data_IF_648096255288
#
_entry.id   IF_648096255288
#
_cell.length_a   1.000
_cell.length_b   1.000
_cell.length_c   1.000
_cell.angle_alpha   90.00
_cell.angle_beta   90.00
_cell.angle_gamma   90.00
#
_symmetry.space_group_name_H-M   'P 1'
#
loop_
_entity.id
_entity.type
_entity.pdbx_description
1 polymer ?
#
# COMPACT_ATOMS: atom_id res chain seq x y z
N UNK A 1 12.40 27.46 1.37
CA UNK A 1 12.45 26.37 1.01
C UNK A 1 11.30 26.84 -0.54
N UNK A 2 11.64 25.90 -1.47
CA UNK A 2 10.08 25.56 -2.60
C UNK A 2 9.50 24.09 -1.87
N UNK A 3 8.77 24.37 -1.90
CA UNK A 3 8.62 22.72 -0.96
C UNK A 3 7.82 21.98 -2.35
N UNK A 4 7.87 21.06 -1.99
CA UNK A 4 8.48 20.01 -3.34
C UNK A 4 6.75 18.87 -3.30
N UNK A 5 5.73 19.47 -3.97
CA UNK A 5 4.43 19.03 -3.82
C UNK A 5 4.35 18.14 -5.51
N UNK A 6 4.10 17.17 -5.44
CA UNK A 6 3.95 16.21 -6.63
C UNK A 6 3.25 17.23 -7.75
N UNK A 7 1.78 17.69 -7.35
CA UNK A 7 0.98 17.94 -8.23
C UNK A 7 1.19 19.77 -7.84
N UNK A 8 0.12 19.83 -6.35
CA UNK A 8 -0.12 21.62 -5.84
C UNK A 8 -0.69 21.26 -4.42
N UNK A 9 -0.15 22.12 -3.99
CA UNK A 9 -0.37 22.07 -1.77
C UNK A 9 -1.62 21.10 -2.13
N UNK A 10 -2.71 21.98 -2.41
CA UNK A 10 -4.65 21.69 -2.17
C UNK A 10 -4.68 20.18 -2.36
N UNK A 11 -4.12 19.45 -3.65
CA UNK A 11 -4.47 18.26 -4.12
C UNK A 11 -3.53 17.29 -3.50
N UNK A 12 -2.04 17.49 -3.34
CA UNK A 12 -1.31 16.86 -2.22
C UNK A 12 -1.66 16.64 -1.07
N UNK A 13 -2.43 17.56 -0.25
CA UNK A 13 -2.33 17.72 0.88
C UNK A 13 -4.08 16.66 1.26
N UNK A 14 -5.20 16.59 0.38
CA UNK A 14 -5.96 16.69 0.19
C UNK A 14 -6.39 14.68 -0.23
N UNK A 15 -5.20 14.24 -0.79
CA UNK A 15 -5.32 13.08 -1.74
C UNK A 15 -4.73 12.14 -1.26
N UNK A 16 -3.13 12.57 -1.10
CA UNK A 16 -1.89 11.86 -0.24
C UNK A 16 -1.34 11.90 0.95
N UNK A 17 -1.36 13.32 1.65
CA UNK A 17 -1.29 13.64 3.10
C UNK A 17 -2.67 13.12 4.28
N UNK A 18 -3.28 13.91 3.97
CA UNK A 18 -4.60 13.43 4.77
C UNK A 18 -5.01 12.55 5.06
N UNK A 19 -5.41 11.37 4.18
CA UNK A 19 -5.83 10.22 4.15
C UNK A 19 -5.20 9.73 5.54
N UNK A 20 -4.12 9.65 5.46
CA UNK A 20 -3.62 8.96 6.98
C UNK A 20 -3.94 9.72 8.16
N UNK A 21 -3.84 10.90 8.63
CA UNK A 21 -4.66 11.72 9.77
C UNK A 21 -5.75 11.27 9.91
N UNK A 22 -6.59 11.57 9.06
CA UNK A 22 -8.28 11.57 8.77
C UNK A 22 -8.52 9.99 9.39
N UNK A 23 -8.07 9.14 8.94
CA UNK A 23 -7.88 7.59 9.44
C UNK A 23 -7.64 7.36 11.14
N UNK A 24 -6.49 7.82 11.34
CA UNK A 24 -6.11 7.61 12.73
C UNK A 24 -6.91 9.18 13.07
N UNK A 25 -7.78 10.05 12.99
CA UNK A 25 -8.44 10.89 13.71
C UNK A 25 -10.21 10.26 14.13
N UNK A 26 -10.53 9.65 12.71
CA UNK A 26 -11.71 8.72 12.83
C UNK A 26 -11.48 7.31 13.81
N UNK A 27 -10.42 6.97 14.15
CA UNK A 27 -9.91 5.52 14.91
C UNK A 27 -10.45 6.05 16.55
N UNK A 28 -9.63 7.05 16.33
CA UNK A 28 -9.76 7.84 18.35
C UNK A 28 -10.89 8.34 18.39
N UNK A 29 -11.99 8.84 16.98
CA UNK A 29 -13.21 9.96 18.19
C UNK A 29 -14.23 8.86 17.91
N UNK A 30 -13.81 7.38 17.01
CA UNK A 30 -15.29 6.52 16.49
C UNK A 30 -14.71 4.93 17.15
N UNK A 31 -13.94 4.82 18.19
CA UNK A 31 -13.89 3.37 18.60
C UNK A 31 -14.94 2.77 18.44
N UNK A 32 -15.98 3.00 19.31
CA UNK A 32 -16.85 1.82 19.45
C UNK A 32 -17.59 2.20 18.51
N UNK A 33 -17.72 2.76 17.98
CA UNK A 33 -18.78 2.39 16.09
C UNK A 33 -18.16 1.50 15.25
N UNK A 34 -16.71 1.83 15.50
CA UNK A 34 -15.76 0.87 14.56
C UNK A 34 -16.13 -0.68 14.84
N UNK A 35 -16.16 -0.76 16.54
CA UNK A 35 -16.17 -2.09 16.78
C UNK A 35 -17.87 -3.20 16.18
N UNK A 36 -18.71 -1.91 16.33
CA UNK A 36 -19.91 -2.25 16.09
C UNK A 36 -20.18 -2.70 14.93
N UNK A 37 -19.57 -1.80 14.22
CA UNK A 37 -19.39 -1.61 12.66
C UNK A 37 -18.64 -3.06 11.92
N UNK A 38 -17.55 -3.36 12.84
CA UNK A 38 -16.77 -4.80 13.08
C UNK A 38 -17.38 -5.93 12.47
N UNK A 39 -18.48 -5.67 13.81
CA UNK A 39 -19.50 -6.79 14.37
C UNK A 39 -20.36 -7.00 13.29
N UNK A 40 -21.25 -6.47 13.18
CA UNK A 40 -22.37 -6.21 12.27
C UNK A 40 -22.34 -5.66 10.87
N UNK A 41 -21.14 -5.11 9.95
CA UNK A 41 -21.19 -4.30 8.87
C UNK A 41 -19.82 -5.30 8.05
N UNK A 42 -19.10 -6.21 8.55
CA UNK A 42 -17.83 -6.68 8.12
C UNK A 42 -17.69 -7.14 6.80
N UNK A 43 -19.06 -7.67 6.00
CA UNK A 43 -18.83 -7.51 4.05
C UNK A 43 -18.90 -6.13 3.75
N UNK A 44 -19.57 -5.11 4.19
CA UNK A 44 -19.47 -3.36 3.58
C UNK A 44 -17.91 -3.00 3.79
N UNK A 45 -17.39 -3.49 4.98
CA UNK A 45 -16.32 -3.04 5.33
C UNK A 45 -15.22 -3.56 4.40
N UNK A 46 -14.88 -4.89 4.26
CA UNK A 46 -14.69 -6.02 3.47
C UNK A 46 -14.42 -4.55 1.44
N UNK A 47 -15.89 -5.07 1.71
CA UNK A 47 -16.04 -4.35 0.10
C UNK A 47 -15.47 -3.08 -0.39
N UNK A 48 -15.67 -2.00 0.50
CA UNK A 48 -15.24 -0.56 0.61
C UNK A 48 -13.95 -0.62 0.97
N UNK A 49 -12.92 -1.13 1.88
CA UNK A 49 -11.43 -1.08 1.92
C UNK A 49 -10.72 -2.17 1.54
N UNK A 50 -10.83 -3.54 1.15
CA UNK A 50 -10.30 -4.34 0.50
C UNK A 50 -10.69 -3.64 -1.13
N UNK A 51 -11.35 -4.38 -1.50
CA UNK A 51 -11.94 -4.41 -2.59
C UNK A 51 -12.01 -2.83 -3.38
N UNK A 52 -12.54 -2.13 -3.12
CA UNK A 52 -12.88 -0.63 -3.63
C UNK A 52 -11.31 0.34 -3.40
N UNK A 53 -10.69 -0.38 -2.14
CA UNK A 53 -9.66 0.84 -2.06
C UNK A 53 -8.06 -0.76 -2.56
N UNK A 54 -8.14 -1.33 -1.83
CA UNK A 54 -6.86 -1.96 -2.37
C UNK A 54 -6.82 -3.12 -3.26
N UNK A 55 -7.54 -3.49 -3.69
CA UNK A 55 -7.95 -4.07 -4.58
C UNK A 55 -7.71 -3.11 -6.19
N UNK A 56 -8.46 -2.49 -5.55
CA UNK A 56 -8.61 -1.20 -7.04
C UNK A 56 -7.25 -0.42 -7.46
N UNK A 57 -6.33 -0.50 -6.16
CA UNK A 57 -4.81 0.36 -6.10
C UNK A 57 -3.96 -0.41 -7.02
N UNK A 58 -4.06 -1.84 -7.03
CA UNK A 58 -3.20 -2.61 -8.21
C UNK A 58 -3.21 -2.08 -9.15
N UNK A 59 -4.33 -1.95 -9.69
CA UNK A 59 -5.36 -1.73 -11.06
C UNK A 59 -4.85 -0.22 -11.84
N UNK A 60 -4.82 1.03 -10.68
CA UNK A 60 -4.34 2.11 -11.00
C UNK A 60 -2.78 2.25 -11.66
N UNK A 61 -2.16 0.91 -11.69
CA UNK A 61 -0.88 0.33 -12.15
C UNK A 61 -0.98 0.89 -13.65
N UNK A 62 -1.96 0.08 -14.15
CA UNK A 62 -1.96 0.01 -15.90
C UNK A 62 -2.28 1.11 -16.18
N UNK A 63 -2.59 2.45 -16.00
CA UNK A 63 -2.74 3.75 -16.67
C UNK A 63 -1.46 4.43 -16.54
N UNK A 64 -0.68 3.54 -16.20
CA UNK A 64 0.80 3.93 -15.91
C UNK A 64 1.94 3.24 -17.18
N UNK A 65 1.45 2.01 -17.00
CA UNK A 65 1.88 1.06 -18.08
C UNK A 65 1.19 0.25 -18.78
N UNK A 66 0.52 -0.71 -19.01
CA UNK A 66 -0.24 -1.42 -19.70
C UNK A 66 -0.72 -0.45 -20.88
N UNK A 67 -1.74 0.64 -20.43
CA UNK A 67 -2.54 1.55 -20.66
C UNK A 67 -1.88 2.91 -21.65
N UNK A 68 -0.57 2.87 -21.59
CA UNK A 68 0.43 3.94 -21.95
C UNK A 68 0.89 3.38 -23.44
N UNK A 69 0.79 2.92 -24.11
CA UNK A 69 1.25 2.57 -25.76
C UNK A 69 2.56 3.03 -25.50
N UNK A 70 3.44 4.35 -25.00
CA UNK A 70 4.87 4.61 -25.32
C UNK A 70 5.20 4.07 -24.21
N UNK A 71 4.90 3.69 -22.80
CA UNK A 71 5.85 3.07 -21.83
C UNK A 71 5.63 1.12 -22.27
N UNK A 72 4.08 1.02 -22.85
CA UNK A 72 4.48 -0.70 -22.79
C UNK A 72 5.38 -0.85 -24.08
N UNK A 73 5.33 -0.71 -25.27
CA UNK A 73 6.88 -0.55 -26.33
C UNK A 73 7.76 -0.19 -25.26
N UNK A 74 8.46 0.74 -24.63
CA UNK A 74 9.91 1.13 -24.01
C UNK A 74 10.04 -0.60 -22.89
N UNK A 75 9.37 -0.96 -22.40
CA UNK A 75 9.32 -2.27 -21.57
C UNK A 75 8.72 -3.28 -21.60
N UNK A 76 8.18 -3.61 -22.76
CA UNK A 76 7.43 -4.64 -23.34
C UNK A 76 8.20 -6.05 -22.61
N UNK A 77 9.57 -6.18 -22.52
CA UNK A 77 9.96 -7.25 -22.43
C UNK A 77 9.56 -7.89 -20.32
N UNK A 78 9.71 -6.58 -19.85
CA UNK A 78 9.28 -6.47 -18.35
C UNK A 78 7.75 -6.61 -17.98
N UNK A 79 6.69 -6.24 -18.93
CA UNK A 79 5.53 -6.06 -18.97
C UNK A 79 4.93 -7.34 -19.34
N UNK A 80 5.43 -8.24 -19.91
CA UNK A 80 5.01 -9.26 -20.43
C UNK A 80 5.44 -10.51 -19.55
N UNK A 81 6.93 -10.19 -19.32
CA UNK A 81 7.81 -11.27 -18.41
C UNK A 81 7.69 -11.47 -16.61
N UNK A 82 7.38 -10.25 -16.36
CA UNK A 82 7.12 -10.41 -14.71
C UNK A 82 6.05 -11.05 -14.87
N UNK A 83 4.32 -10.46 -15.45
CA UNK A 83 3.64 -11.61 -14.85
C UNK A 83 3.85 -12.73 -15.18
N UNK A 84 4.23 -13.45 -15.88
CA UNK A 84 4.37 -14.83 -16.26
C UNK A 84 5.48 -15.36 -15.35
N UNK A 85 6.71 -14.83 -14.67
CA UNK A 85 7.36 -15.36 -13.72
C UNK A 85 7.10 -15.06 -12.30
N UNK A 86 5.73 -13.75 -12.37
CA UNK A 86 4.90 -14.28 -10.99
C UNK A 86 4.29 -15.47 -11.28
N UNK A 87 3.12 -16.01 -12.10
CA UNK A 87 2.68 -17.13 -12.15
C UNK A 87 3.73 -18.38 -11.70
N UNK A 88 4.88 -18.18 -12.75
CA UNK A 88 5.59 -19.60 -12.32
C UNK A 88 5.91 -19.79 -10.79
N UNK A 89 6.74 -18.61 -10.43
CA UNK A 89 7.10 -18.58 -8.87
C UNK A 89 5.57 -18.89 -8.07
N UNK A 90 4.68 -18.29 -8.43
CA UNK A 90 3.18 -19.02 -7.89
C UNK A 90 3.00 -20.45 -7.81
N UNK A 91 3.34 -20.93 -9.07
CA UNK A 91 2.94 -22.39 -9.05
C UNK A 91 4.03 -23.11 -8.30
N UNK A 92 5.22 -22.22 -7.68
CA UNK A 92 6.37 -22.96 -7.53
C UNK A 92 6.35 -22.95 -5.93
N UNK A 93 5.63 -21.81 -5.15
CA UNK A 93 5.46 -21.85 -4.02
C UNK A 93 4.27 -22.50 -3.81
N UNK A 94 3.12 -22.53 -4.18
CA UNK A 94 1.98 -23.16 -4.01
C UNK A 94 2.43 -24.95 -4.02
N UNK A 95 3.17 -25.30 -4.05
CA UNK A 95 3.60 -26.91 -4.84
C UNK A 95 4.53 -27.24 -3.18
N UNK A 96 4.79 -26.09 -2.91
CA UNK A 96 5.48 -26.05 -1.77
C UNK A 96 4.61 -26.26 -0.38
N UNK A 97 3.56 -26.02 -0.48
CA UNK A 97 2.54 -26.17 0.20
C UNK A 97 1.52 -24.56 0.48
N UNK A 98 0.15 -24.63 0.84
CA UNK A 98 -0.54 -23.12 0.74
C UNK A 98 0.12 -22.35 1.73
N UNK A 99 0.07 -22.87 2.95
CA UNK A 99 1.16 -21.83 4.02
C UNK A 99 2.30 -21.30 3.71
N UNK A 100 3.16 -21.85 3.03
CA UNK A 100 4.43 -21.54 2.08
C UNK A 100 3.89 -20.28 1.19
N UNK A 101 3.05 -20.44 0.89
CA UNK A 101 2.82 -19.23 -0.80
C UNK A 101 2.23 -18.70 0.08
N UNK A 102 1.08 -18.88 1.05
CA UNK A 102 0.43 -17.21 1.87
C UNK A 102 1.61 -16.36 2.42
N UNK A 103 2.68 -17.64 3.09
CA UNK A 103 3.29 -16.17 4.13
C UNK A 103 4.63 -15.60 2.73
N UNK A 104 5.06 -16.59 2.35
CA UNK A 104 5.98 -15.84 0.91
C UNK A 104 5.20 -14.56 0.35
N UNK A 105 3.97 -14.55 -0.15
CA UNK A 105 3.15 -13.62 -0.86
C UNK A 105 2.71 -12.75 0.34
N UNK A 106 2.86 -12.67 1.55
CA UNK A 106 2.67 -11.70 2.79
C UNK A 106 3.88 -10.64 3.05
N UNK A 107 5.21 -11.55 3.04
CA UNK A 107 6.21 -10.93 3.07
C UNK A 107 6.48 -10.27 1.81
N UNK A 108 6.14 -10.17 0.61
CA UNK A 108 6.50 -9.96 -0.21
C UNK A 108 5.70 -8.75 -0.21
N UNK A 109 4.08 -8.72 0.37
CA UNK A 109 3.52 -7.46 0.06
C UNK A 109 3.66 -6.86 1.13
N UNK A 110 4.41 -7.16 2.44
CA UNK A 110 4.89 -6.30 3.40
C UNK A 110 6.32 -5.55 2.98
N UNK A 111 6.65 -5.99 2.12
CA UNK A 111 8.22 -5.15 1.55
C UNK A 111 7.62 -4.32 0.62
N UNK A 112 6.68 -4.07 -0.13
CA UNK A 112 5.84 -3.40 -1.16
C UNK A 112 5.88 -2.18 -0.62
N UNK A 113 4.62 -2.41 0.58
CA UNK A 113 4.03 -1.23 1.51
C UNK A 113 4.85 -0.39 2.09
N UNK A 114 6.12 -1.44 2.54
CA UNK A 114 7.67 -0.22 2.69
C UNK A 114 7.97 0.26 1.72
N UNK A 115 8.30 0.07 0.97
CA UNK A 115 8.81 0.42 -0.78
C UNK A 115 7.80 1.43 -1.22
N UNK A 116 6.73 1.69 -0.44
CA UNK A 116 5.71 2.95 -1.20
C UNK A 116 5.87 3.86 -0.22
N UNK A 117 5.85 3.99 1.13
CA UNK A 117 5.89 4.54 1.92
C UNK A 117 7.12 5.46 1.81
N UNK A 118 8.46 4.52 1.54
CA UNK A 118 9.86 4.83 1.14
C UNK A 118 9.73 6.22 -0.35
N UNK A 119 9.33 5.71 -1.32
CA UNK A 119 8.86 6.01 -2.06
C UNK A 119 8.26 7.13 -2.35
N UNK A 120 7.40 7.51 -1.83
CA UNK A 120 6.71 8.74 -1.36
C UNK A 120 7.66 9.69 -0.61
N UNK A 121 8.04 9.52 0.47
CA UNK A 121 9.46 10.50 1.54
C UNK A 121 10.14 10.61 0.06
N UNK A 122 10.38 10.05 -0.61
CA UNK A 122 11.45 10.56 -1.51
C UNK A 122 11.36 11.55 -2.89
N UNK A 123 10.22 10.96 -3.11
CA UNK A 123 9.31 11.69 -4.11
C UNK A 123 9.18 13.69 -3.40
N UNK A 124 9.35 13.37 -2.03
CA UNK A 124 8.46 14.57 -1.23
C UNK A 124 9.85 15.08 -0.91
N UNK A 125 10.95 14.44 -0.76
CA UNK A 125 12.42 14.91 -0.94
C UNK A 125 13.20 15.40 -1.86
N UNK A 126 12.78 15.40 -3.19
CA UNK A 126 13.88 15.42 -4.10
C UNK A 126 14.44 16.73 -4.44
N UNK A 127 14.14 17.67 -3.75
CA UNK A 127 14.86 18.91 -3.64
C UNK A 127 15.54 19.29 -3.07
N UNK A 128 15.81 18.43 -1.53
CA UNK A 128 16.35 18.38 -0.03
C UNK A 128 17.39 17.97 -0.67
N UNK A 129 18.79 18.70 0.46
CA UNK A 129 20.89 18.08 0.36
C UNK A 129 20.67 16.29 0.15
N UNK A 130 21.21 15.82 -0.32
CA UNK A 130 21.54 14.55 0.02
C UNK A 130 22.11 14.13 1.23
N UNK A 131 22.93 15.28 1.73
CA UNK A 131 23.26 15.32 2.74
C UNK A 131 23.28 13.87 3.88
N UNK A 132 21.76 14.58 4.52
CA UNK A 132 20.90 13.75 5.02
C UNK A 132 20.17 12.87 5.56
N UNK A 133 20.09 12.24 4.04
CA UNK A 133 19.41 11.25 3.05
C UNK A 133 18.68 9.95 4.32
N UNK A 134 20.32 9.44 4.67
CA UNK A 134 20.30 8.48 5.90
C UNK A 134 19.48 8.80 6.59
N UNK A 135 19.54 9.93 7.26
CA UNK A 135 18.49 10.13 8.39
C UNK A 135 16.56 10.09 7.99
N UNK A 136 16.37 10.19 6.82
CA UNK A 136 15.15 10.13 5.82
C UNK A 136 14.85 8.62 5.88
N UNK A 137 16.29 8.02 5.51
CA UNK A 137 15.55 6.41 5.18
C UNK A 137 15.69 5.73 6.41
N UNK A 138 16.35 6.22 7.56
CA UNK A 138 16.35 5.48 8.87
C UNK A 138 14.63 5.36 9.52
N UNK A 139 14.39 7.21 9.50
CA UNK A 139 13.07 7.14 10.37
C UNK A 139 11.77 6.22 9.39
N UNK A 140 11.82 6.19 7.74
CA UNK A 140 10.92 5.68 7.45
C UNK A 140 10.73 4.10 7.62
N UNK A 141 11.99 3.43 7.35
CA UNK A 141 12.31 2.40 7.35
C UNK A 141 11.66 1.66 8.96
N UNK A 142 12.27 2.47 9.82
CA UNK A 142 11.74 2.42 11.44
C UNK A 142 10.15 2.57 11.74
N UNK A 143 9.94 3.65 10.80
CA UNK A 143 8.45 3.89 11.09
C UNK A 143 6.97 2.32 10.50
N UNK A 144 8.47 1.83 9.61
CA UNK A 144 7.45 0.32 9.40
C UNK A 144 7.79 -0.80 9.58
N UNK A 145 9.23 -1.17 10.01
CA UNK A 145 9.75 -2.50 10.34
C UNK A 145 9.99 -2.79 11.62
N UNK A 146 9.78 -1.22 12.46
CA UNK A 146 9.62 -1.81 13.99
C UNK A 146 8.43 -1.88 14.35
N UNK A 147 6.60 -1.93 13.83
CA UNK A 147 5.40 -2.85 14.04
C UNK A 147 5.60 -4.06 13.18
N UNK A 148 5.96 -4.31 12.12
CA UNK A 148 6.66 -5.63 11.69
C UNK A 148 7.07 -6.51 12.85
N UNK A 149 8.29 -6.11 12.87
CA UNK A 149 8.88 -6.47 14.30
C UNK A 149 8.09 -6.50 15.34
N UNK A 150 7.15 -5.91 16.07
CA UNK A 150 6.60 -5.90 16.84
C UNK A 150 5.26 -7.11 16.69
N UNK A 151 4.93 -7.26 15.72
CA UNK A 151 3.86 -8.49 15.10
C UNK A 151 4.80 -9.48 15.52
N UNK A 152 5.74 -9.48 14.83
CA UNK A 152 6.25 -11.18 14.79
C UNK A 152 6.87 -11.75 16.27
N UNK A 153 7.13 -10.42 17.07
CA UNK A 153 7.58 -10.48 18.43
C UNK A 153 6.90 -10.66 19.67
N UNK A 154 5.45 -10.34 19.41
CA UNK A 154 4.64 -10.07 20.42
C UNK A 154 3.45 -11.19 20.79
N UNK A 155 2.44 -11.33 21.62
CA UNK A 155 1.35 -12.04 21.27
C UNK A 155 0.43 -11.86 19.89
N UNK A 156 -0.14 -13.13 19.67
CA UNK A 156 -1.12 -13.22 18.21
C UNK A 156 -1.85 -11.90 18.35
N UNK A 157 -1.70 -11.53 17.08
CA UNK A 157 -2.41 -10.35 16.65
C UNK A 157 -3.89 -10.77 16.48
N UNK A 158 -5.05 -9.95 16.72
CA UNK A 158 -6.56 -10.73 15.93
C UNK A 158 -6.82 -10.10 14.55
N UNK A 159 -5.74 -9.72 13.79
CA UNK A 159 -5.81 -9.46 12.27
C UNK A 159 -4.76 -9.84 11.88
N UNK A 160 -5.24 -10.58 10.16
CA UNK A 160 -4.09 -11.37 9.42
C UNK A 160 -3.63 -9.90 8.25
N UNK A 161 -2.86 -10.23 7.76
CA UNK A 161 -2.40 -9.64 6.46
C UNK A 161 -2.77 -10.63 5.21
N UNK A 162 -3.27 -11.59 4.76
CA UNK A 162 -3.74 -12.26 4.04
C UNK A 162 -4.46 -13.53 4.73
N UNK A 163 -3.80 -14.35 5.70
CA UNK A 163 -4.66 -15.49 5.88
C UNK A 163 -3.74 -15.45 7.54
N UNK A 164 -4.26 -16.69 8.10
CA UNK A 164 -4.10 -16.82 9.58
C UNK A 164 -2.62 -18.05 9.70
N UNK A 165 -1.59 -17.39 10.34
CA UNK A 165 -0.45 -17.67 10.34
C UNK A 165 0.35 -17.92 9.45
N UNK A 166 0.38 -17.10 8.70
CA UNK A 166 1.56 -16.38 7.55
C UNK A 166 2.55 -16.01 8.03
N UNK A 167 2.68 -15.42 8.75
CA UNK A 167 4.06 -14.82 9.70
C UNK A 167 4.82 -15.74 10.19
N UNK A 168 6.06 -16.39 10.04
CA UNK A 168 6.57 -16.76 11.13
C UNK A 168 6.86 -15.89 13.13
N UNK A 169 5.94 -16.68 13.76
CA UNK A 169 5.88 -15.70 15.36
C UNK A 169 6.80 -16.71 16.15
N UNK A 170 7.54 -15.66 16.86
CA UNK A 170 8.50 -15.59 17.66
C UNK A 170 8.51 -14.79 19.25
N UNK A 171 7.54 -14.79 20.03
CA UNK A 171 7.41 -14.37 21.33
C UNK A 171 9.03 -14.08 22.16
N UNK A 172 9.41 -12.89 22.34
CA UNK A 172 10.41 -12.47 22.98
C UNK A 172 10.39 -11.26 23.24
N UNK A 173 9.96 -11.03 24.51
CA UNK A 173 9.70 -9.40 25.66
C UNK A 173 11.07 -8.63 25.18
N UNK A 174 12.19 -9.23 25.42
CA UNK A 174 13.24 -8.47 25.70
C UNK A 174 13.87 -8.12 24.37
N UNK A 175 13.49 -8.72 23.47
CA UNK A 175 13.91 -8.26 21.80
C UNK A 175 12.73 -7.44 21.76
N UNK A 176 11.90 -7.35 21.80
CA UNK A 176 10.84 -6.30 21.34
C UNK A 176 11.15 -4.73 22.31
N UNK A 177 11.77 -5.13 23.70
CA UNK A 177 11.75 -3.58 24.06
C UNK A 177 13.34 -3.05 23.64
N UNK A 178 14.13 -4.24 23.72
CA UNK A 178 15.64 -3.31 22.87
C UNK A 178 14.70 -2.55 21.52
N UNK A 179 14.15 -3.19 20.55
CA UNK A 179 13.80 -2.97 19.01
C UNK A 179 12.77 -1.29 19.25
N UNK A 180 12.10 -1.67 20.91
CA UNK A 180 11.60 -0.40 21.42
C UNK A 180 12.42 0.95 21.57
N UNK A 181 13.77 0.99 22.21
CA UNK A 181 14.35 1.86 22.59
C UNK A 181 15.01 2.63 21.16
N UNK A 182 15.12 1.37 19.94
CA UNK A 182 15.52 1.81 19.08
C UNK A 182 14.97 2.55 17.86
N UNK A 183 13.57 2.40 18.00
CA UNK A 183 12.62 3.05 17.46
C UNK A 183 12.67 4.43 18.11
N UNK A 184 11.86 4.70 19.06
CA UNK A 184 12.42 5.93 19.76
C UNK A 184 13.69 6.85 19.94
N UNK A 185 14.74 6.29 19.89
CA UNK A 185 15.96 6.76 19.37
C UNK A 185 16.39 7.49 18.20
N UNK A 186 15.57 6.20 17.31
CA UNK A 186 15.77 6.72 15.86
C UNK A 186 14.70 8.29 15.66
N UNK A 187 13.67 8.04 16.15
CA UNK A 187 12.59 9.26 16.34
C UNK A 187 12.92 10.45 16.63
N UNK A 188 13.51 10.03 18.05
CA UNK A 188 13.95 11.53 18.66
C UNK A 188 15.32 12.06 17.61
N UNK A 189 16.36 10.93 16.96
CA UNK A 189 17.33 11.84 15.97
C UNK A 189 16.49 12.63 14.77
N UNK A 190 15.59 12.12 14.61
CA UNK A 190 15.04 12.80 13.30
C UNK A 190 14.31 13.80 14.09
N UNK A 191 13.64 14.00 14.67
CA UNK A 191 12.70 15.35 15.46
C UNK A 191 13.78 16.27 15.93
N UNK A 192 14.82 15.99 16.68
CA UNK A 192 15.88 16.75 16.73
C UNK A 192 16.95 17.34 15.75
N UNK A 193 16.94 16.42 14.78
CA UNK A 193 17.41 17.45 13.34
C UNK A 193 16.37 17.79 12.67
N UNK A 194 15.15 17.86 12.76
CA UNK A 194 13.98 17.89 12.26
C UNK A 194 13.90 19.60 12.66
N UNK A 195 13.88 20.00 13.69
CA UNK A 195 13.50 20.83 14.48
C UNK A 195 14.82 21.91 14.61
N UNK A 196 16.43 20.98 14.79
CA UNK A 196 17.32 22.04 14.63
C UNK A 196 17.21 22.79 12.77
N UNK A 197 16.78 21.80 11.88
CA UNK A 197 16.97 22.47 10.69
C UNK A 197 16.03 23.64 10.65
N UNK A 198 14.96 23.19 11.26
CA UNK A 198 13.24 24.65 10.94
C UNK A 198 14.09 26.17 11.84
N UNK A 199 14.62 25.83 12.95
CA UNK A 199 14.97 27.13 13.77
C UNK A 199 16.44 27.77 13.08
N UNK A 200 17.32 26.89 12.89
CA UNK A 200 18.86 27.70 12.29
C UNK A 200 18.94 27.77 10.84
N UNK A 201 17.97 27.17 10.03
CA UNK A 201 17.83 27.18 8.59
C UNK A 201 17.25 27.53 7.85
N UNK A 202 15.34 27.72 8.52
CA UNK A 202 14.32 28.55 8.20
C UNK A 202 13.72 27.63 7.34
N UNK A 203 13.99 26.69 7.23
CA UNK A 203 13.32 25.84 6.31
C UNK A 203 13.02 24.33 6.70
N UNK A 204 11.68 24.18 6.54
CA UNK A 204 10.95 23.32 6.80
C UNK A 204 10.21 22.21 5.80
N UNK A 205 10.36 21.32 5.42
CA UNK A 205 9.73 20.61 4.43
C UNK A 205 8.44 19.88 4.60
N UNK A 206 7.02 20.94 4.35
CA UNK A 206 5.99 20.16 4.93
C UNK A 206 5.49 18.81 4.60
N UNK A 207 5.53 18.46 3.37
CA UNK A 207 4.70 17.48 2.82
C UNK A 207 5.67 15.91 3.49
N UNK A 208 6.98 16.09 3.14
CA UNK A 208 7.61 15.15 3.53
C UNK A 208 7.40 14.51 5.09
N UNK A 209 7.65 15.63 6.00
CA UNK A 209 7.45 15.40 6.81
C UNK A 209 5.90 14.86 7.34
N UNK A 210 5.20 15.14 6.71
CA UNK A 210 3.32 14.88 6.51
C UNK A 210 3.47 13.37 6.27
N UNK A 211 4.65 12.83 5.47
CA UNK A 211 4.33 11.45 5.11
C UNK A 211 4.98 11.00 6.04
N UNK A 212 5.86 11.04 6.69
CA UNK A 212 6.83 10.29 7.49
C UNK A 212 5.77 10.25 8.84
N UNK A 213 5.18 11.45 9.58
CA UNK A 213 4.20 11.25 10.46
C UNK A 213 3.26 10.62 9.94
N UNK A 214 2.67 10.69 9.18
CA UNK A 214 1.47 9.76 8.71
C UNK A 214 1.47 8.77 8.38
N UNK A 215 2.59 7.76 7.69
CA UNK A 215 3.43 6.35 8.10
C UNK A 215 3.59 6.12 9.57
N UNK A 216 3.93 7.38 10.38
CA UNK A 216 4.53 6.52 11.82
C UNK A 216 3.04 6.01 12.74
N UNK A 217 2.40 7.01 12.53
CA UNK A 217 0.59 7.23 13.14
C UNK A 217 0.50 5.63 12.38
N UNK A 218 -0.26 5.73 11.34
CA UNK A 218 -0.98 4.86 10.52
C UNK A 218 -0.42 3.27 10.95
N UNK A 219 0.89 3.03 10.65
CA UNK A 219 1.62 1.66 11.14
C UNK A 219 1.72 1.39 12.87
N UNK A 220 2.28 2.27 13.58
CA UNK A 220 1.88 2.56 14.80
C UNK A 220 0.88 1.95 15.54
N UNK A 221 -0.47 2.71 14.96
CA UNK A 221 -1.67 2.61 15.83
C UNK A 221 -2.43 1.27 15.24
N UNK A 222 -2.00 0.82 13.77
CA UNK A 222 -2.41 -0.16 12.68
C UNK A 222 -2.40 -1.37 13.21
N UNK A 223 -0.98 -1.76 13.91
CA UNK A 223 -0.15 -2.78 14.08
C UNK A 223 0.13 -2.80 15.74
N UNK A 224 0.47 -1.74 16.24
CA UNK A 224 1.35 -1.84 17.91
C UNK A 224 0.03 -1.48 18.77
N UNK A 225 -0.45 -0.20 18.91
CA UNK A 225 -1.40 0.40 19.57
C UNK A 225 -2.70 -1.01 19.80
N UNK A 226 -3.36 -0.64 18.67
CA UNK A 226 -4.91 -1.44 18.39
C UNK A 226 -4.68 -3.04 18.06
N UNK A 227 -5.78 -3.88 18.50
CA UNK A 227 -5.62 -5.25 17.94
C UNK A 227 -6.86 -5.72 17.57
N UNK A 228 -7.52 -5.54 16.38
CA UNK A 228 -8.76 -5.47 15.79
C UNK A 228 -7.97 -4.91 13.99
N UNK A 229 -9.21 -6.17 13.46
CA UNK A 229 -9.10 -6.19 12.44
C UNK A 229 -9.73 -4.98 11.28
N UNK A 230 -10.56 -4.51 11.80
CA UNK A 230 -11.14 -3.61 10.96
C UNK A 230 -9.95 -2.21 11.18
N UNK A 231 -9.88 -2.07 12.59
CA UNK A 231 -8.89 -0.66 12.54
C UNK A 231 -7.32 -0.82 11.69
N UNK A 232 -6.75 -2.15 11.66
CA UNK A 232 -5.80 -2.19 11.25
C UNK A 232 -5.98 -2.31 9.54
N UNK A 233 -6.45 -2.63 9.06
CA UNK A 233 -6.90 -2.36 7.84
C UNK A 233 -7.44 -1.29 7.14
N UNK A 234 -8.22 -0.53 7.85
CA UNK A 234 -8.46 0.81 7.35
C UNK A 234 -7.01 1.43 7.81
N UNK A 235 -5.98 1.27 9.07
CA UNK A 235 -5.13 2.58 8.57
C UNK A 235 -3.97 1.81 7.90
N UNK A 236 -3.96 0.22 7.27
CA UNK A 236 -2.99 0.02 6.52
C UNK A 236 -3.60 0.40 5.07
N UNK A 237 -5.04 -0.01 4.59
CA UNK A 237 -5.04 0.10 3.29
C UNK A 237 -5.30 1.51 2.97
N UNK A 238 -6.19 2.62 3.50
CA UNK A 238 -6.62 3.64 3.19
C UNK A 238 -5.17 4.53 2.75
N UNK A 239 -3.93 4.52 4.06
CA UNK A 239 -3.04 5.54 4.38
C UNK A 239 -2.05 4.99 3.04
N UNK A 240 -2.25 3.67 2.29
CA UNK A 240 -1.40 3.69 1.15
C UNK A 240 -2.22 3.77 0.41
N UNK A 241 -3.37 3.26 -0.15
CA UNK A 241 -4.19 2.62 -1.21
C UNK A 241 -4.63 4.47 -1.83
N UNK A 242 -5.06 5.20 -1.29
CA UNK A 242 -5.75 6.00 -1.90
C UNK A 242 -4.57 7.20 -2.60
N UNK A 243 -3.75 6.90 -1.64
CA UNK A 243 -2.34 8.18 -1.81
C UNK A 243 -2.06 7.44 -2.93
N UNK A 244 -1.93 6.25 -3.52
CA UNK A 244 -1.21 5.28 -4.64
C UNK A 244 -2.22 5.90 -5.85
N UNK A 245 -3.42 6.06 -5.51
CA UNK A 245 -4.78 5.98 -6.74
C UNK A 245 -4.52 7.71 -7.25
N UNK A 246 -3.95 8.46 -5.93
CA UNK A 246 -4.11 9.56 -6.50
C UNK A 246 -3.02 10.12 -6.96
N UNK A 247 -1.59 9.40 -6.60
CA UNK A 247 -0.13 9.73 -7.23
C UNK A 247 -0.62 9.28 -8.95
N UNK A 248 -1.13 8.26 -9.38
CA UNK A 248 -1.19 7.91 -10.86
C UNK A 248 -2.38 8.68 -11.04
N UNK A 249 -3.36 9.00 -10.74
CA UNK A 249 -3.98 10.13 -11.57
C UNK A 249 -3.50 11.70 -11.88
N UNK A 250 -2.78 11.93 -10.48
CA UNK A 250 -1.97 13.59 -10.83
C UNK A 250 -1.12 13.35 -11.62
N UNK A 251 -0.18 12.19 -11.36
CA UNK A 251 0.67 12.58 -12.57
C UNK A 251 0.88 11.54 -13.77
N UNK A 252 0.05 10.80 -14.07
CA UNK A 252 -0.04 10.02 -15.51
C UNK A 252 -1.21 10.34 -16.27
N UNK A 253 -2.52 10.88 -15.23
CA UNK A 253 -3.40 11.64 -16.49
C UNK A 253 -3.77 12.74 -16.12
N UNK A 254 -3.65 13.65 -15.36
CA UNK A 254 -3.48 14.98 -14.70
C UNK A 254 -2.85 16.35 -15.50
N UNK A 255 -1.34 15.44 -15.47
CA UNK A 255 0.07 16.58 -15.52
C UNK A 255 0.26 16.24 -17.28
N UNK A 256 0.14 15.15 -17.72
CA UNK A 256 0.03 15.02 -18.95
C UNK A 256 -0.58 15.81 -19.84
N UNK A 257 -0.16 16.09 -21.39
CA UNK A 257 -0.60 16.82 -22.37
C UNK A 257 -1.62 15.59 -23.08
N UNK A 258 -2.30 16.48 -24.21
CA UNK A 258 -3.46 15.30 -24.82
C UNK A 258 -2.88 14.33 -25.85
N UNK A 259 -1.75 15.02 -26.14
CA UNK A 259 -1.12 14.09 -27.03
C UNK A 259 -0.60 12.96 -26.24
N UNK A 260 0.33 12.98 -24.97
CA UNK A 260 1.12 12.37 -24.41
C UNK A 260 -0.04 11.08 -24.10
N UNK A 261 -1.36 11.77 -23.75
CA UNK A 261 -2.56 10.68 -23.15
C UNK A 261 -3.18 9.84 -23.81
N UNK A 262 -3.17 10.58 -25.79
CA UNK A 262 -3.88 9.64 -26.25
C UNK A 262 -5.01 9.61 -26.19
N UNK A 263 -5.71 7.98 -26.11
CA UNK A 263 -7.21 7.53 -25.53
C UNK A 263 -7.88 8.42 -24.34
N UNK A 264 -6.60 8.03 -22.99
CA UNK A 264 -6.55 7.90 -21.75
C UNK A 264 -6.75 9.95 -21.42
N UNK A 265 -6.81 10.87 -22.32
CA UNK A 265 -7.52 11.95 -22.50
C UNK A 265 -8.84 12.30 -21.91
N UNK A 266 -9.57 11.13 -22.34
CA UNK A 266 -10.91 10.92 -21.91
C UNK A 266 -10.93 10.68 -20.72
N UNK A 267 -10.00 10.48 -19.44
CA UNK A 267 -10.07 10.42 -17.87
C UNK A 267 -9.62 12.11 -17.31
N UNK A 268 -9.45 13.01 -18.50
CA UNK A 268 -8.94 14.19 -18.50
C UNK A 268 -9.96 15.22 -17.64
N UNK A 269 -11.17 15.18 -18.69
CA UNK A 269 -12.00 15.81 -19.22
C UNK A 269 -13.34 15.95 -17.68
N UNK A 270 -14.35 16.91 -18.06
CA UNK A 270 -15.39 16.66 -17.39
C UNK A 270 -15.77 15.26 -17.00
N UNK A 271 -15.96 14.79 -15.25
CA UNK A 271 -16.03 13.64 -14.86
C UNK A 271 -14.94 12.64 -15.15
N UNK A 272 -13.64 12.81 -15.64
CA UNK A 272 -12.87 11.79 -16.30
C UNK A 272 -12.28 11.32 -15.05
N UNK A 273 -12.23 11.93 -13.93
CA UNK A 273 -11.63 11.25 -12.66
C UNK A 273 -13.05 10.04 -12.11
N UNK A 274 -14.38 10.57 -12.30
CA UNK A 274 -15.52 9.74 -12.16
C UNK A 274 -15.41 7.92 -12.63
N UNK A 275 -14.81 8.61 -14.30
CA UNK A 275 -14.63 7.39 -15.02
C UNK A 275 -13.87 6.41 -14.41
N UNK A 276 -12.35 7.23 -14.51
CA UNK A 276 -11.64 6.90 -13.57
C UNK A 276 -11.52 5.70 -12.61
N UNK A 277 -12.13 6.18 -11.35
CA UNK A 277 -12.74 5.25 -10.50
C UNK A 277 -13.76 4.09 -10.72
N UNK A 278 -14.57 4.57 -11.39
CA UNK A 278 -15.26 3.46 -11.92
C UNK A 278 -14.57 2.47 -12.38
N UNK A 279 -13.70 2.46 -13.69
CA UNK A 279 -12.67 1.45 -14.07
C UNK A 279 -12.37 0.79 -13.52
N UNK A 280 -11.41 1.48 -12.11
CA UNK A 280 -10.72 0.65 -11.24
C UNK A 280 -11.94 -0.09 -10.24
N UNK A 281 -12.84 0.12 -9.56
CA UNK A 281 -13.98 -0.39 -9.29
C UNK A 281 -14.70 -1.52 -9.76
N UNK A 282 -14.34 -1.07 -11.15
CA UNK A 282 -15.31 -2.59 -11.76
C UNK A 282 -14.25 -4.04 -12.16
N UNK A 283 -12.97 -3.26 -12.43
CA UNK A 283 -11.76 -4.52 -12.24
C UNK A 283 -11.44 -4.77 -11.00
N UNK A 284 -11.61 -4.59 -9.94
CA UNK A 284 -11.09 -4.91 -8.37
C UNK A 284 -12.52 -5.63 -8.31
N UNK A 285 -13.70 -5.42 -8.21
CA UNK A 285 -14.87 -5.84 -7.98
C UNK A 285 -15.13 -7.16 -8.87
N UNK A 286 -14.58 -7.29 -10.16
CA UNK A 286 -14.68 -8.43 -10.91
C UNK A 286 -13.19 -9.34 -10.65
N UNK A 287 -12.47 -8.99 -10.19
CA UNK A 287 -11.47 -9.87 -9.72
C UNK A 287 -11.23 -10.61 -8.24
N UNK A 288 -11.94 -9.54 -7.55
CA UNK A 288 -12.79 -10.22 -5.92
C UNK A 288 -13.81 -11.08 -5.87
N UNK A 289 -14.81 -10.68 -6.74
CA UNK A 289 -16.14 -11.88 -7.49
C UNK A 289 -15.51 -13.25 -7.86
N UNK A 290 -13.90 -13.26 -8.87
CA UNK A 290 -13.45 -14.59 -9.03
C UNK A 290 -13.17 -14.97 -7.93
N UNK A 291 -12.26 -14.53 -7.21
CA UNK A 291 -12.07 -15.20 -5.77
C UNK A 291 -12.97 -16.02 -5.02
N UNK A 292 -14.07 -14.91 -4.65
CA UNK A 292 -15.05 -15.19 -3.74
C UNK A 292 -15.60 -17.03 -4.83
N UNK A 293 -16.10 -16.59 -6.06
CA UNK A 293 -16.53 -18.23 -6.53
C UNK A 293 -15.37 -19.04 -6.56
N UNK A 294 -14.60 -19.21 -6.83
CA UNK A 294 -13.36 -20.00 -7.19
C UNK A 294 -12.83 -20.87 -6.25
N UNK A 295 -12.66 -19.33 -5.01
CA UNK A 295 -11.81 -19.93 -3.61
C UNK A 295 -12.20 -19.66 -2.05
N UNK A 296 -12.76 -18.70 -2.31
CA UNK A 296 -13.24 -18.22 -0.74
C UNK A 296 -14.91 -18.68 -0.13
N UNK A 297 -15.58 -18.78 -1.23
CA UNK A 297 -17.51 -18.80 -0.93
C UNK A 297 -18.00 -18.22 0.45
N UNK A 298 -17.43 -17.06 0.71
CA UNK A 298 -17.59 -16.67 1.89
C UNK A 298 -18.86 -16.06 2.05
N UNK A 299 -18.95 -14.96 0.86
CA UNK A 299 -19.99 -13.48 0.37
C UNK A 299 -20.97 -14.01 -0.31
N UNK A 300 -20.81 -14.39 -1.37
CA UNK A 300 -21.87 -14.66 -2.11
C UNK A 300 -22.04 -16.42 -2.32
N UNK A 301 -22.97 -17.16 -1.20
CA UNK A 301 -23.74 -18.27 -1.57
C UNK A 301 -24.28 -18.49 -2.57
N UNK A 302 -24.34 -19.15 -3.63
CA UNK A 302 -24.90 -19.66 -4.69
C UNK A 302 -24.28 -20.19 -5.85
N UNK A 303 -22.71 -20.31 -5.60
CA UNK A 303 -22.42 -20.92 -7.16
C UNK A 303 -21.52 -21.33 -6.71
N UNK A 304 -21.01 -23.30 -6.10
CA UNK A 304 -20.53 -23.96 -5.63
C UNK A 304 -19.28 -24.59 -6.98
N UNK A 305 -18.95 -23.86 -7.36
CA UNK A 305 -17.96 -24.20 -8.40
C UNK A 305 -16.53 -25.10 -7.54
N UNK A 306 -17.02 -26.93 -7.64
CA UNK A 306 -16.36 -27.68 -7.38
C UNK A 306 -14.98 -27.69 -7.89
N UNK A 307 -13.95 -26.98 -7.44
CA UNK A 307 -13.22 -26.81 -8.34
C UNK A 307 -11.90 -27.01 -7.42
N UNK A 308 -11.53 -27.48 -6.48
CA UNK A 308 -10.37 -27.71 -5.27
C UNK A 308 -9.42 -28.33 -6.00
N UNK A 309 -9.74 -29.30 -6.78
CA UNK A 309 -8.44 -30.29 -7.71
C UNK A 309 -7.61 -28.67 -8.78
N UNK A 310 -7.80 -28.01 -8.96
CA UNK A 310 -7.53 -27.10 -9.60
C UNK A 310 -6.87 -26.13 -8.92
N UNK A 311 -7.08 -25.93 -7.72
CA UNK A 311 -6.40 -25.00 -6.63
C UNK A 311 -5.20 -24.29 -6.95
N UNK A 312 -4.33 -25.69 -7.04
CA UNK A 312 -2.68 -25.42 -7.48
C UNK A 312 -2.45 -24.86 -8.65
N UNK A 313 -4.03 -24.45 -9.36
CA UNK A 313 -3.01 -23.32 -10.81
C UNK A 313 -3.91 -22.05 -10.56
N UNK A 314 -5.20 -22.62 -9.74
CA UNK A 314 -6.04 -21.30 -9.79
C UNK A 314 -5.68 -19.96 -8.94
N UNK A 315 -5.01 -20.51 -7.78
CA UNK A 315 -4.56 -19.42 -6.89
C UNK A 315 -3.96 -18.89 -7.10
N UNK A 316 -2.54 -19.56 -7.70
CA UNK A 316 -1.43 -18.46 -8.16
C UNK A 316 -1.85 -17.89 -9.29
N UNK A 317 -2.52 -18.35 -10.13
CA UNK A 317 -3.40 -17.06 -11.38
C UNK A 317 -3.79 -16.36 -10.80
N UNK A 318 -5.01 -16.54 -9.84
CA UNK A 318 -5.22 -15.29 -9.11
C UNK A 318 -4.74 -14.28 -8.41
N UNK A 319 -3.52 -14.63 -7.95
CA UNK A 319 -2.57 -13.39 -7.17
C UNK A 319 -1.83 -12.90 -8.33
N UNK A 320 -1.47 -13.63 -9.58
CA UNK A 320 -0.87 -12.56 -10.97
C UNK A 320 -1.02 -11.07 -10.51
N UNK A 321 -2.26 -10.51 -10.71
CA UNK A 321 -2.05 -9.09 -10.27
C UNK A 321 -1.47 -8.16 -9.52
N UNK A 322 -1.86 -9.29 -8.36
CA UNK A 322 -1.31 -8.27 -7.19
C UNK A 322 0.34 -8.63 -6.88
N UNK A 323 0.71 -9.91 -7.19
CA UNK A 323 1.49 -10.43 -7.29
C UNK A 323 2.96 -9.34 -8.00
N UNK A 324 2.38 -9.18 -9.52
CA UNK A 324 3.46 -8.32 -10.56
C UNK A 324 3.17 -6.78 -9.83
N UNK A 325 2.09 -5.86 -9.66
CA UNK A 325 1.97 -4.98 -8.75
C UNK A 325 2.99 -4.77 -8.22
N UNK A 326 3.26 -5.49 -7.11
CA UNK A 326 4.28 -5.56 -5.52
C UNK A 326 5.95 -5.45 -6.27
N UNK A 327 6.10 -6.27 -7.17
CA UNK A 327 7.38 -6.28 -8.02
C UNK A 327 7.27 -5.29 -9.22
N UNK A 328 6.30 -4.87 -9.72
CA UNK A 328 6.80 -4.30 -10.96
C UNK A 328 6.60 -2.34 -10.53
N UNK A 329 6.10 -2.11 -8.87
CA UNK A 329 6.33 -0.91 -8.83
C UNK A 329 7.56 -0.38 -8.14
N UNK A 330 8.58 -1.29 -7.94
CA UNK A 330 10.09 -1.14 -7.80
C UNK A 330 10.71 -0.59 -9.34
N UNK A 331 10.18 -1.14 -10.37
CA UNK A 331 10.83 -0.39 -11.81
C UNK A 331 10.40 0.29 -12.11
N UNK A 332 8.98 1.06 -12.35
CA UNK A 332 8.53 2.05 -13.33
C UNK A 332 8.47 3.41 -12.48
N UNK A 333 8.64 3.57 -10.97
CA UNK A 333 9.21 4.57 -10.34
C UNK A 333 10.44 4.59 -10.21
N UNK A 334 11.60 3.78 -10.62
CA UNK A 334 12.67 4.01 -10.72
C UNK A 334 13.24 4.90 -11.74
N UNK A 335 13.71 6.40 -11.10
CA UNK A 335 14.16 7.48 -11.90
C UNK A 335 15.34 6.94 -12.75
N UNK A 336 15.52 7.11 -14.12
CA UNK A 336 16.68 7.11 -14.28
C UNK A 336 17.99 7.75 -13.76
N UNK A 337 18.92 7.19 -13.00
CA UNK A 337 19.97 8.46 -12.54
C UNK A 337 21.16 8.65 -13.76
#
# INVERSE_FOLDING_TARGET
MIQPWIHKAKTDSFFILLPSFLVVAIVFLFQKQLQLIEEQYSFYTWLILVVFIDVAHVYATLFKTYFVKTEFQKRKKLLIGLPILCFLMGLVLFSLGSAVFWSALAYIAVFHFIRQQYGFMRLYARNESKKWVWIDNAIIYTATIYPMLFWFLSPSRKFNWFVENEFYMFENPLLLKIFGWVYLFILLIYITRTVYQSLKKNTFNIPKNAIIVGTILSWYFGIVYFNTDLVFTLLNVVSHGIPYIALIYLNEIEKKSKTELGFLYQFKQYKGIIIFIMVLLLIAFSEEYLWELLIWNEQFSGTNLHLQNWHFIIIPLLTVPQFTHYLLDGFIWKSKS
#
